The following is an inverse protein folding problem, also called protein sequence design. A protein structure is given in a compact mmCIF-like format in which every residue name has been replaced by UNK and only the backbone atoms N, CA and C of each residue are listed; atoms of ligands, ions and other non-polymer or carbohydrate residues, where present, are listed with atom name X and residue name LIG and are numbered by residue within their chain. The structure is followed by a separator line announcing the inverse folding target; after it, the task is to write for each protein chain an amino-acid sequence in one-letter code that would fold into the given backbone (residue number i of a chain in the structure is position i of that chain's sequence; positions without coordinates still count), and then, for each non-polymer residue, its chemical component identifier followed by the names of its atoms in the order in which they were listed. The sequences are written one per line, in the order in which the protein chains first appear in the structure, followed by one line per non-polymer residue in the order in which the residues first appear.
data_IF_026406254701
#
_entry.id   IF_026406254701
#
_cell.length_a   1.000
_cell.length_b   1.000
_cell.length_c   1.000
_cell.angle_alpha   90.00
_cell.angle_beta   90.00
_cell.angle_gamma   90.00
#
_symmetry.space_group_name_H-M   'P 1'
#
loop_
_entity.id
_entity.type
_entity.pdbx_description
1 polymer ?
#
# COMPACT_ATOMS: atom_id res chain seq x y z
N UNK A 1 40.71 -21.47 -10.46
CA UNK A 1 39.21 -21.63 -10.95
C UNK A 1 38.35 -21.57 -9.69
N UNK A 2 37.96 -20.34 -8.99
CA UNK A 2 36.72 -20.33 -8.29
C UNK A 2 35.72 -20.53 -8.97
N UNK A 3 34.66 -21.27 -8.70
CA UNK A 3 33.23 -21.28 -9.18
C UNK A 3 32.44 -19.98 -8.94
N UNK A 4 31.84 -19.38 -9.99
CA UNK A 4 31.14 -18.13 -9.78
C UNK A 4 30.11 -18.81 -9.35
N UNK A 5 29.53 -18.46 -8.26
CA UNK A 5 27.97 -18.70 -7.74
C UNK A 5 26.93 -17.81 -8.67
N UNK A 6 26.26 -18.56 -9.33
CA UNK A 6 24.86 -17.96 -9.82
C UNK A 6 24.32 -17.94 -8.67
N UNK A 7 23.95 -16.22 -8.42
CA UNK A 7 23.36 -15.50 -8.14
C UNK A 7 21.99 -16.55 -8.58
N UNK A 8 21.06 -16.68 -7.60
CA UNK A 8 19.70 -17.31 -7.99
C UNK A 8 18.69 -15.95 -8.01
N UNK A 9 17.48 -15.96 -8.54
CA UNK A 9 16.59 -14.45 -8.21
C UNK A 9 16.26 -14.30 -7.21
N UNK A 10 16.89 -12.62 -7.19
CA UNK A 10 16.79 -12.20 -5.68
C UNK A 10 15.67 -12.32 -5.17
N UNK A 11 15.60 -12.79 -3.72
CA UNK A 11 14.90 -12.75 -2.72
C UNK A 11 14.19 -11.53 -2.17
N UNK A 12 13.25 -10.99 -2.70
CA UNK A 12 12.31 -9.76 -3.22
C UNK A 12 11.03 -9.78 -1.70
N UNK A 13 11.58 -9.54 -0.46
CA UNK A 13 10.58 -9.38 0.26
C UNK A 13 9.68 -8.75 0.02
N UNK A 14 8.29 -9.29 -0.89
CA UNK A 14 7.37 -8.17 -1.26
C UNK A 14 6.69 -7.55 -0.13
N UNK A 15 6.86 -7.70 1.50
CA UNK A 15 6.48 -6.78 2.11
C UNK A 15 7.28 -6.10 3.08
N UNK A 16 8.38 -6.23 2.52
CA UNK A 16 9.78 -4.90 3.14
C UNK A 16 9.82 -3.78 3.01
N UNK A 17 8.49 -2.99 2.77
CA UNK A 17 8.28 -1.50 2.23
C UNK A 17 9.20 -0.33 3.63
N UNK A 18 9.43 -1.36 4.06
CA UNK A 18 10.41 -0.52 5.30
C UNK A 18 11.72 -0.35 5.46
N UNK A 19 12.19 -1.51 4.49
CA UNK A 19 13.96 -1.50 4.37
C UNK A 19 14.08 -1.19 2.84
N UNK A 20 13.18 -0.61 1.87
CA UNK A 20 13.60 -0.44 0.06
C UNK A 20 14.57 0.00 0.13
N UNK A 21 15.26 0.67 0.95
CA UNK A 21 16.75 1.81 0.21
C UNK A 21 17.52 0.75 0.72
N UNK A 22 17.75 -0.17 1.41
CA UNK A 22 18.71 -1.42 1.45
C UNK A 22 18.49 -2.73 0.45
N UNK A 23 17.57 -2.90 -0.42
CA UNK A 23 17.29 -3.45 -1.28
C UNK A 23 18.45 -2.96 -2.78
N UNK A 24 19.00 -4.17 -3.34
CA UNK A 24 19.89 -4.16 -4.72
C UNK A 24 19.03 -3.56 -5.81
N UNK A 25 17.86 -3.34 -5.84
CA UNK A 25 16.78 -3.29 -6.67
C UNK A 25 15.61 -2.69 -6.34
N UNK A 26 15.12 -2.10 -6.83
CA UNK A 26 13.72 -0.87 -6.11
C UNK A 26 12.70 -1.87 -7.44
N UNK A 27 13.12 -2.03 -8.57
CA UNK A 27 12.41 -2.58 -9.78
C UNK A 27 11.09 -3.72 -9.37
N UNK A 28 11.40 -4.61 -8.56
CA UNK A 28 10.42 -6.28 -8.43
C UNK A 28 9.42 -4.99 -7.49
N UNK A 29 9.76 -4.27 -6.56
CA UNK A 29 8.37 -3.66 -5.88
C UNK A 29 8.16 -2.41 -6.72
N UNK A 30 8.33 -1.80 -7.38
CA UNK A 30 7.47 -0.87 -8.74
C UNK A 30 7.02 -2.26 -9.73
N UNK A 31 7.19 -3.04 -10.34
CA UNK A 31 6.57 -3.96 -10.79
C UNK A 31 5.20 -4.69 -9.99
N UNK A 32 5.48 -4.71 -8.76
CA UNK A 32 4.07 -5.34 -7.55
C UNK A 32 3.42 -4.24 -7.85
N UNK A 33 3.96 -3.04 -7.06
CA UNK A 33 3.02 -1.70 -6.93
C UNK A 33 2.18 -1.33 -8.25
N UNK A 34 2.59 -1.70 -9.18
CA UNK A 34 2.31 -1.27 -10.62
C UNK A 34 0.68 -2.06 -11.07
N UNK A 35 1.19 -3.84 -10.82
CA UNK A 35 0.40 -4.98 -10.67
C UNK A 35 -0.80 -4.55 -10.10
N UNK A 36 -0.73 -4.39 -8.74
CA UNK A 36 -2.07 -4.24 -8.16
C UNK A 36 -2.50 -2.50 -8.06
N UNK A 37 -2.37 -1.39 -8.32
CA UNK A 37 -2.63 -0.55 -9.48
C UNK A 37 -3.43 -0.61 -10.27
N UNK A 38 -3.54 -1.70 -11.30
CA UNK A 38 -3.97 -1.97 -12.18
C UNK A 38 -5.38 -2.89 -12.11
N UNK A 39 -5.23 -3.55 -10.92
CA UNK A 39 -6.71 -3.47 -10.51
C UNK A 39 -7.55 -2.74 -10.62
N UNK A 40 -8.50 -3.54 -11.03
CA UNK A 40 -10.08 -2.33 -11.46
C UNK A 40 -10.16 -1.99 -9.96
N UNK A 41 -11.03 -3.13 -9.03
CA UNK A 41 -11.80 -2.46 -7.87
C UNK A 41 -10.67 -1.46 -7.19
N UNK A 42 -9.12 -1.43 -7.09
CA UNK A 42 -8.80 -0.72 -6.46
C UNK A 42 -8.79 0.93 -7.34
N UNK A 43 -8.53 0.81 -8.21
CA UNK A 43 -9.21 1.96 -9.07
C UNK A 43 -10.30 2.43 -8.81
N UNK A 44 -11.70 1.70 -8.36
CA UNK A 44 -12.52 2.19 -8.78
C UNK A 44 -12.67 2.95 -7.29
N UNK A 45 -12.09 2.76 -5.82
CA UNK A 45 -11.52 2.70 -4.59
C UNK A 45 -11.00 3.91 -4.59
N UNK A 46 -9.74 4.12 -5.20
CA UNK A 46 -8.97 5.46 -5.60
C UNK A 46 -10.05 6.66 -6.30
N UNK A 47 -11.00 6.47 -7.07
CA UNK A 47 -12.09 7.25 -8.06
C UNK A 47 -12.61 7.94 -7.07
N UNK A 48 -13.54 6.88 -5.54
CA UNK A 48 -14.45 7.22 -4.76
C UNK A 48 -13.93 7.92 -3.65
N UNK A 49 -12.40 7.37 -3.27
CA UNK A 49 -11.71 8.88 -2.36
C UNK A 49 -11.43 9.67 -3.07
N UNK A 50 -11.15 10.28 -4.55
CA UNK A 50 -10.53 11.61 -4.74
C UNK A 50 -12.46 12.21 -5.09
N UNK A 51 -13.38 11.54 -5.11
CA UNK A 51 -14.88 12.38 -5.15
C UNK A 51 -14.85 12.31 -3.73
N UNK A 52 -14.59 12.32 -2.72
CA UNK A 52 -14.92 12.07 -1.22
C UNK A 52 -14.37 13.02 -0.83
N UNK A 53 -13.22 12.88 -0.70
CA UNK A 53 -12.15 14.14 -0.57
C UNK A 53 -12.74 15.40 -1.59
N UNK A 54 -13.15 15.68 -2.09
CA UNK A 54 -13.83 16.41 -3.41
C UNK A 54 -12.48 16.94 -3.57
N UNK A 55 -11.45 16.57 -4.57
CA UNK A 55 -10.41 16.41 -4.77
C UNK A 55 -10.38 16.87 -6.40
N UNK A 56 -9.92 18.66 -6.74
CA UNK A 56 -10.70 19.06 -7.98
C UNK A 56 -9.43 20.41 -8.41
N UNK A 57 -9.55 20.83 -9.52
CA UNK A 57 -8.89 21.94 -9.75
C UNK A 57 -9.14 22.93 -8.63
N UNK A 58 -7.69 23.45 -8.32
CA UNK A 58 -7.43 24.58 -7.35
C UNK A 58 -6.63 24.01 -6.12
N UNK A 59 -6.95 22.34 -6.00
CA UNK A 59 -7.06 21.67 -4.56
C UNK A 59 -5.63 21.68 -4.68
N UNK A 60 -5.02 21.73 -3.18
CA UNK A 60 -3.70 21.59 -2.55
C UNK A 60 -3.89 20.50 -1.71
N UNK A 61 -2.51 19.02 -2.32
CA UNK A 61 -2.88 17.53 -1.63
C UNK A 61 -1.70 17.44 -1.25
N UNK A 62 -1.92 16.80 0.01
CA UNK A 62 -0.75 15.64 0.30
C UNK A 62 -0.64 14.21 -0.02
N UNK A 63 0.26 13.68 -0.74
CA UNK A 63 -0.26 12.23 -0.78
C UNK A 63 1.16 11.96 0.28
N UNK A 64 0.95 11.01 0.90
CA UNK A 64 1.48 10.33 2.53
C UNK A 64 2.05 8.72 1.55
N UNK A 65 3.03 8.84 1.68
CA UNK A 65 3.67 7.29 1.17
C UNK A 65 3.54 7.30 -0.10
N UNK A 66 3.60 8.47 -0.91
CA UNK A 66 3.31 7.97 -2.14
C UNK A 66 4.12 7.33 -3.51
N UNK A 67 5.32 6.76 -2.88
CA UNK A 67 5.98 5.98 -3.40
C UNK A 67 6.20 6.44 -4.77
N UNK A 68 6.62 5.69 -5.68
CA UNK A 68 7.13 6.39 -6.78
C UNK A 68 6.16 7.55 -8.22
N UNK A 69 5.25 7.77 -6.91
CA UNK A 69 4.39 8.92 -7.58
C UNK A 69 3.53 8.60 -8.49
N UNK A 70 2.85 7.14 -8.21
CA UNK A 70 1.55 6.88 -9.35
C UNK A 70 0.54 7.35 -9.13
N UNK A 71 -0.34 7.86 -7.92
CA UNK A 71 -1.05 8.24 -7.99
C UNK A 71 -1.28 9.74 -7.74
N UNK A 72 -0.23 10.04 -7.11
CA UNK A 72 0.66 11.61 -7.15
C UNK A 72 0.39 12.05 -8.71
N UNK A 73 0.68 11.65 -9.46
CA UNK A 73 1.17 11.79 -11.05
C UNK A 73 -0.33 11.83 -11.51
N UNK A 74 -1.23 11.29 -11.24
CA UNK A 74 -3.09 11.47 -11.80
C UNK A 74 -3.25 12.62 -11.00
N UNK A 75 -2.91 12.88 -9.79
CA UNK A 75 -3.47 13.87 -8.50
C UNK A 75 -3.03 15.21 -9.19
N UNK A 76 -2.24 15.40 -9.79
CA UNK A 76 -1.21 16.61 -10.58
C UNK A 76 -1.83 17.17 -11.65
N UNK A 77 -2.57 15.97 -12.61
CA UNK A 77 -3.10 16.50 -13.55
C UNK A 77 -4.84 16.81 -13.37
N UNK A 78 -5.21 16.29 -12.20
CA UNK A 78 -6.45 16.61 -11.60
C UNK A 78 -6.65 17.90 -10.77
N UNK A 79 -5.75 18.38 -10.27
CA UNK A 79 -5.81 19.98 -9.83
C UNK A 79 -5.72 21.03 -10.59
N UNK A 80 -4.91 20.77 -11.92
CA UNK A 80 -5.09 21.81 -12.69
C UNK A 80 -6.11 22.63 -13.09
N UNK A 81 -6.08 23.64 -13.55
CA UNK A 81 -4.90 24.60 -13.02
C UNK A 81 -5.21 25.13 -11.49
N UNK A 82 -4.19 25.81 -11.10
CA UNK A 82 -4.07 26.34 -9.90
C UNK A 82 -3.49 25.73 -8.86
N UNK A 83 -3.77 24.35 -8.51
CA UNK A 83 -3.31 22.91 -7.27
C UNK A 83 -2.10 22.67 -7.79
N UNK A 84 -1.74 22.40 -6.39
CA UNK A 84 -0.77 21.64 -5.86
C UNK A 84 -0.49 20.20 -5.56
N UNK A 85 0.39 19.62 -5.86
CA UNK A 85 0.18 17.93 -4.99
C UNK A 85 1.71 18.32 -4.66
N UNK A 86 2.04 17.66 -3.37
CA UNK A 86 3.01 17.37 -2.75
C UNK A 86 3.25 15.65 -2.17
N UNK A 87 3.94 14.66 -2.77
CA UNK A 87 4.05 13.56 -2.43
C UNK A 87 5.17 13.28 -1.81
N UNK A 88 5.38 12.58 -0.30
CA UNK A 88 6.25 12.06 0.51
C UNK A 88 6.25 10.87 0.87
N UNK A 89 7.56 10.30 0.77
CA UNK A 89 7.72 9.00 1.07
C UNK A 89 9.29 8.76 2.06
N UNK A 90 9.13 7.95 2.54
CA UNK A 90 10.08 7.26 3.80
C UNK A 90 11.61 6.89 2.81
N UNK A 91 11.24 6.53 1.50
CA UNK A 91 12.09 5.82 0.38
C UNK A 91 12.95 6.65 -0.74
N UNK A 92 14.15 7.04 -0.20
CA UNK A 92 15.05 8.30 -1.28
C UNK A 92 14.87 7.99 -2.62
N UNK A 93 15.20 6.16 -2.90
CA UNK A 93 14.86 5.50 -3.89
C UNK A 93 13.43 5.84 -4.59
N UNK A 94 12.64 5.77 -4.35
CA UNK A 94 11.17 5.79 -4.87
C UNK A 94 10.98 7.36 -4.86
N UNK A 95 11.04 8.09 -4.29
CA UNK A 95 11.05 9.67 -4.51
C UNK A 95 12.01 10.24 -5.39
N UNK A 96 13.14 9.23 -5.65
CA UNK A 96 14.21 9.84 -7.09
C UNK A 96 13.26 8.80 -8.26
N UNK A 97 12.92 8.05 -8.22
CA UNK A 97 11.97 7.29 -9.32
C UNK A 97 10.66 8.53 -9.56
N UNK A 98 9.99 9.02 -8.52
CA UNK A 98 8.83 9.88 -8.53
C UNK A 98 9.36 11.02 -9.32
N UNK A 99 10.20 11.59 -9.05
CA UNK A 99 10.59 12.82 -9.73
C UNK A 99 10.96 12.52 -11.09
N UNK A 100 11.91 11.64 -11.61
CA UNK A 100 12.61 11.01 -12.59
C UNK A 100 10.89 10.64 -13.71
N UNK A 101 9.71 10.12 -13.18
CA UNK A 101 8.45 10.33 -14.02
C UNK A 101 7.55 11.48 -14.27
N UNK A 102 7.92 12.34 -13.22
CA UNK A 102 7.36 13.67 -13.17
C UNK A 102 8.17 14.33 -13.94
N UNK A 103 9.17 14.56 -14.10
CA UNK A 103 10.27 14.88 -15.35
C UNK A 103 9.50 14.25 -16.67
N UNK A 104 9.45 13.03 -16.95
CA UNK A 104 9.14 12.42 -18.09
C UNK A 104 7.68 12.89 -18.60
N UNK A 105 6.39 12.70 -17.39
CA UNK A 105 5.11 13.67 -17.50
C UNK A 105 4.91 14.90 -17.35
N UNK A 106 6.24 15.55 -17.50
CA UNK A 106 6.14 17.15 -17.54
C UNK A 106 5.05 17.86 -16.99
N UNK A 107 5.11 16.93 -15.46
CA UNK A 107 4.03 17.81 -14.76
C UNK A 107 4.80 18.06 -13.13
N UNK A 108 4.33 19.75 -12.93
CA UNK A 108 5.08 20.38 -11.82
C UNK A 108 3.90 19.66 -10.20
N UNK A 109 5.58 18.45 -9.59
CA UNK A 109 4.77 18.37 -8.41
C UNK A 109 6.38 18.01 -7.71
N UNK A 110 6.28 18.18 -6.03
CA UNK A 110 7.28 18.45 -5.46
C UNK A 110 6.78 17.22 -4.92
N UNK A 111 8.12 16.44 -4.53
CA UNK A 111 8.54 15.31 -3.99
C UNK A 111 9.61 15.74 -3.20
N UNK A 112 9.41 14.42 -1.75
CA UNK A 112 10.53 15.16 -0.65
C UNK A 112 10.24 13.64 0.33
N UNK A 113 11.74 13.42 0.49
CA UNK A 113 11.62 12.48 1.76
C UNK A 113 11.73 13.02 3.08
N UNK A 114 10.40 12.47 3.48
CA UNK A 114 9.52 12.44 4.47
C UNK A 114 9.05 11.46 5.21
N UNK A 115 9.11 11.44 6.95
CA UNK A 115 8.42 10.48 7.66
C UNK A 115 7.19 11.24 8.00
N UNK A 116 6.11 9.80 7.34
CA UNK A 116 4.85 10.21 7.63
C UNK A 116 4.06 10.81 9.50
N UNK A 117 4.62 10.40 10.55
CA UNK A 117 4.68 10.26 12.01
C UNK A 117 5.33 11.86 12.17
N UNK A 118 5.86 12.72 11.39
CA UNK A 118 6.79 13.87 11.17
C UNK A 118 6.76 14.61 10.36
N UNK A 119 5.29 14.98 9.83
CA UNK A 119 5.38 16.13 8.53
C UNK A 119 6.26 17.45 8.70
N UNK A 120 6.68 17.52 7.51
CA UNK A 120 7.77 18.69 7.50
C UNK A 120 7.06 19.86 7.28
N UNK A 121 5.68 19.97 6.92
CA UNK A 121 4.86 21.34 6.85
C UNK A 121 3.92 21.51 8.13
N UNK A 122 3.99 22.87 7.56
CA UNK A 122 2.82 24.06 8.58
C UNK A 122 1.95 23.49 9.07
N UNK A 123 1.11 23.85 10.11
CA UNK A 123 -0.50 23.76 10.54
C UNK A 123 -1.14 24.44 9.22
N UNK A 124 -2.23 23.68 8.64
CA UNK A 124 -3.35 24.40 7.66
C UNK A 124 -2.83 24.63 6.43
N UNK A 125 -1.53 23.54 5.62
CA UNK A 125 -1.13 24.16 4.67
C UNK A 125 -2.52 23.29 3.67
N UNK A 126 -2.56 22.52 4.09
CA UNK A 126 -3.36 20.93 2.37
C UNK A 126 -5.22 21.57 2.87
N UNK A 127 -5.66 20.97 1.78
CA UNK A 127 -7.17 20.68 1.73
C UNK A 127 -7.34 19.57 1.96
N UNK A 128 -6.75 18.27 1.27
CA UNK A 128 -6.77 17.38 1.57
C UNK A 128 -4.96 16.46 1.87
N UNK A 129 -5.18 15.47 2.81
CA UNK A 129 -3.97 14.58 3.11
C UNK A 129 -4.55 13.24 2.63
N UNK A 130 -3.81 12.42 1.74
CA UNK A 130 -4.12 10.70 1.81
C UNK A 130 -3.07 9.85 2.16
N UNK A 131 -3.37 8.91 2.39
CA UNK A 131 -2.28 7.42 2.19
C UNK A 131 -3.10 6.71 1.34
N UNK A 132 -1.89 5.87 1.51
CA UNK A 132 -2.51 4.28 0.35
C UNK A 132 -1.75 3.23 0.47
N UNK A 133 -2.45 2.13 1.56
CA UNK A 133 -1.05 1.14 1.75
C UNK A 133 0.09 2.04 2.84
N UNK A 134 -0.10 2.38 3.49
CA UNK A 134 1.26 3.34 4.43
C UNK A 134 0.91 3.10 5.90
N UNK A 135 -0.37 3.19 6.10
CA UNK A 135 -0.53 3.19 7.83
C UNK A 135 -0.10 1.95 8.51
N UNK A 136 -0.81 0.66 7.40
CA UNK A 136 -0.38 -0.48 8.10
C UNK A 136 0.84 -0.89 7.97
N UNK A 137 2.07 -0.19 8.07
CA UNK A 137 3.12 -0.30 7.75
C UNK A 137 4.25 0.31 8.63
N UNK A 138 3.54 1.58 9.38
CA UNK A 138 3.90 2.64 10.52
C UNK A 138 4.10 2.05 11.34
N UNK A 139 5.00 2.15 12.64
CA UNK A 139 5.47 2.05 14.49
C UNK A 139 4.11 2.72 14.37
N UNK A 140 3.63 3.84 14.12
CA UNK A 140 2.80 4.95 15.29
C UNK A 140 1.72 5.09 13.82
N UNK A 141 0.79 4.28 13.75
CA UNK A 141 -0.52 4.86 12.84
C UNK A 141 -1.30 6.49 13.15
N UNK A 142 -1.43 6.26 14.45
CA UNK A 142 -2.20 6.98 15.22
C UNK A 142 -1.75 8.16 14.78
N UNK A 143 0.28 8.33 15.11
CA UNK A 143 0.93 10.09 14.94
C UNK A 143 0.67 10.56 13.86
N UNK A 144 0.86 9.45 12.83
CA UNK A 144 0.66 9.66 10.89
C UNK A 144 -0.59 10.38 10.71
N UNK A 145 -1.52 9.76 11.57
CA UNK A 145 -2.82 10.43 11.46
C UNK A 145 -2.85 11.62 11.97
N UNK A 146 -2.92 12.12 13.23
CA UNK A 146 -2.59 13.60 13.71
C UNK A 146 -1.83 14.52 12.76
N UNK A 147 -0.60 13.97 12.39
CA UNK A 147 0.23 14.78 11.43
C UNK A 147 -0.72 15.20 10.06
N UNK A 148 -1.00 13.61 9.57
CA UNK A 148 -2.44 14.29 8.51
C UNK A 148 -3.34 15.60 8.86
N UNK A 149 -4.09 15.51 9.89
CA UNK A 149 -4.87 15.92 10.34
C UNK A 149 -4.11 17.87 10.59
N UNK A 150 -3.70 17.53 11.12
CA UNK A 150 -2.45 18.50 11.67
C UNK A 150 -2.34 19.62 10.42
N UNK A 151 -2.21 19.12 9.15
CA UNK A 151 -1.41 19.83 8.01
C UNK A 151 -2.63 20.12 7.03
N UNK A 152 -3.75 19.73 7.57
CA UNK A 152 -5.40 20.32 7.13
C UNK A 152 -5.46 21.63 7.39
N UNK A 153 -6.30 22.65 6.63
CA UNK A 153 -6.76 23.19 6.53
C UNK A 153 -8.57 22.96 7.13
N UNK A 154 -9.11 24.40 7.83
CA UNK A 154 -10.12 23.60 8.71
C UNK A 154 -11.31 22.83 7.44
N UNK A 155 -11.96 22.29 7.78
CA UNK A 155 -13.01 22.02 6.37
C UNK A 155 -12.10 20.73 5.41
N UNK A 156 -11.17 20.71 5.38
CA UNK A 156 -10.00 19.84 5.18
C UNK A 156 -10.48 18.42 5.13
N UNK A 157 -9.88 17.91 4.37
CA UNK A 157 -10.35 16.22 4.12
C UNK A 157 -9.15 15.24 4.29
N UNK A 158 -9.33 14.57 5.50
CA UNK A 158 -7.84 12.85 5.25
C UNK A 158 -8.66 11.84 4.95
N UNK A 159 -8.10 11.02 3.68
CA UNK A 159 -8.34 10.03 3.46
C UNK A 159 -7.22 8.80 3.25
N UNK A 160 -7.94 7.57 3.55
CA UNK A 160 -6.81 5.93 3.76
C UNK A 160 -7.67 4.98 2.98
N UNK A 161 -6.80 4.65 2.27
CA UNK A 161 -7.29 3.20 1.50
C UNK A 161 -6.03 1.88 2.09
N UNK A 162 -6.32 0.92 2.88
CA UNK A 162 -6.01 0.04 3.55
C UNK A 162 -6.04 -1.09 2.93
N UNK A 163 -5.22 -2.14 3.01
CA UNK A 163 -6.19 -3.64 3.12
C UNK A 163 -6.00 -3.99 5.01
N UNK A 164 -7.35 -5.05 4.65
CA UNK A 164 -7.39 -5.60 6.11
C UNK A 164 -6.94 -7.21 5.72
N UNK A 165 -5.62 -7.39 6.36
CA UNK A 165 -4.70 -8.94 5.81
C UNK A 165 -5.83 -9.94 6.40
N UNK A 166 -6.39 -9.56 7.86
CA UNK A 166 -7.41 -10.85 7.82
C UNK A 166 -8.38 -11.00 7.50
N UNK A 167 -8.62 -10.48 5.66
CA UNK A 167 -9.68 -10.74 4.84
C UNK A 167 -8.98 -11.64 3.62
N UNK A 168 -7.76 -12.08 3.56
CA UNK A 168 -6.99 -12.72 2.99
C UNK A 168 -7.46 -13.80 2.09
N UNK A 169 -8.08 -14.18 1.44
CA UNK A 169 -8.51 -15.22 0.67
C UNK A 169 -7.97 -16.36 -0.61
N UNK A 170 -7.23 -17.45 -0.51
CA UNK A 170 -6.74 -18.43 -1.30
C UNK A 170 -7.49 -19.46 -1.35
N UNK A 171 -7.93 -20.10 -2.73
CA UNK A 171 -8.62 -21.24 -2.79
C UNK A 171 -8.02 -23.11 -2.79
N UNK A 172 -6.86 -22.81 -1.47
CA UNK A 172 -5.54 -23.92 -1.91
C UNK A 172 -6.96 -25.12 -0.98
N UNK A 173 -6.81 -26.43 -1.23
CA UNK A 173 -7.16 -27.29 -0.15
C UNK A 173 -6.88 -27.72 1.09
N UNK A 174 -5.79 -27.26 1.36
CA UNK A 174 -5.17 -27.66 2.91
C UNK A 174 -5.11 -26.26 3.90
N UNK A 175 -7.27 -26.29 4.52
CA UNK A 175 -7.00 -25.23 4.71
C UNK A 175 -6.67 -25.31 5.94
N UNK A 176 -6.24 -25.70 6.86
CA UNK A 176 -5.15 -25.99 8.40
C UNK A 176 -3.80 -25.14 7.92
N UNK A 177 -2.99 -25.53 6.38
CA UNK A 177 -2.30 -24.48 6.35
C UNK A 177 -2.38 -23.12 5.86
N UNK A 178 -3.65 -23.09 4.93
CA UNK A 178 -3.85 -21.88 4.84
C UNK A 178 -3.91 -20.89 5.88
N UNK A 179 -4.78 -21.26 6.71
CA UNK A 179 -5.18 -20.32 8.10
C UNK A 179 -3.53 -19.88 8.90
N UNK A 180 -2.69 -20.87 9.13
CA UNK A 180 -1.51 -20.48 9.32
C UNK A 180 -1.14 -19.60 8.72
N UNK A 181 -0.42 -19.55 7.65
CA UNK A 181 -0.07 -19.48 6.60
C UNK A 181 -0.68 -17.47 6.76
N UNK A 182 -2.21 -17.30 6.41
CA UNK A 182 -2.64 -16.24 6.33
C UNK A 182 -2.64 -15.51 8.13
N UNK A 183 -3.03 -16.18 8.92
CA UNK A 183 -3.19 -15.13 10.29
C UNK A 183 -1.21 -14.76 10.84
N UNK A 184 -0.18 -15.64 10.36
CA UNK A 184 1.08 -15.33 10.65
C UNK A 184 0.98 -13.93 9.53
N UNK A 185 1.18 -13.99 8.28
CA UNK A 185 1.04 -12.64 7.52
C UNK A 185 0.13 -11.28 8.11
N UNK A 186 -0.70 -11.92 9.07
CA UNK A 186 -1.88 -10.63 9.37
C UNK A 186 -1.19 -9.65 10.70
N UNK A 187 -0.75 -10.93 11.45
CA UNK A 187 -0.42 -10.95 13.48
C UNK A 187 0.69 -10.88 13.28
N UNK A 188 1.29 -11.34 12.84
CA UNK A 188 3.15 -10.93 12.87
C UNK A 188 3.98 -10.47 11.58
N UNK A 189 3.55 -10.91 10.62
CA UNK A 189 4.28 -10.28 9.30
C UNK A 189 4.53 -8.80 8.84
N UNK A 190 2.49 -8.15 8.65
CA UNK A 190 2.60 -7.04 8.73
C UNK A 190 1.93 -6.51 10.08
N UNK A 191 3.10 -4.86 9.90
CA UNK A 191 3.33 -4.77 11.97
C UNK A 191 1.31 -4.61 12.16
N UNK A 192 0.98 -3.82 11.37
CA UNK A 192 -0.67 -3.53 11.56
C UNK A 192 -1.79 -4.45 10.85
N UNK A 193 -1.94 -5.43 11.07
CA UNK A 193 -2.48 -6.06 9.74
C UNK A 193 -3.89 -6.13 9.92
N UNK A 194 -4.65 -5.63 11.34
CA UNK A 194 -5.86 -5.63 11.46
C UNK A 194 -6.12 -3.89 11.52
N UNK A 195 -5.34 -2.90 11.40
CA UNK A 195 -5.42 -1.61 11.69
C UNK A 195 -7.11 -1.08 11.30
N UNK A 196 -7.31 -1.85 10.09
CA UNK A 196 -8.79 -1.44 9.53
C UNK A 196 -9.93 -1.25 10.53
N UNK A 197 -9.99 -2.37 11.29
CA UNK A 197 -11.15 -2.11 12.44
C UNK A 197 -10.89 -1.50 13.46
N UNK A 198 -9.40 -0.70 13.68
CA UNK A 198 -9.47 -0.34 14.77
C UNK A 198 -9.56 1.32 14.00
N UNK A 199 -9.65 2.15 12.75
CA UNK A 199 -9.38 2.84 12.38
C UNK A 199 -10.19 4.21 12.20
N UNK A 200 -11.51 3.79 12.56
CA UNK A 200 -13.10 4.95 12.64
C UNK A 200 -12.99 4.92 13.94
N UNK A 201 -12.42 4.24 14.80
CA UNK A 201 -12.12 4.95 16.34
C UNK A 201 -11.13 6.03 16.56
N UNK A 202 -9.72 5.34 15.87
CA UNK A 202 -8.56 5.80 15.77
C UNK A 202 -8.81 7.66 15.23
N UNK A 203 -9.67 7.19 14.42
CA UNK A 203 -9.78 8.74 13.07
C UNK A 203 -10.94 9.90 14.29
N UNK A 204 -11.72 8.93 14.99
CA UNK A 204 -12.46 10.00 15.66
C UNK A 204 -11.88 10.28 17.07
N UNK A 205 -10.85 9.69 17.86
CA UNK A 205 -10.30 9.91 18.77
C UNK A 205 -9.32 11.41 18.43
N UNK A 206 -9.03 11.08 17.34
CA UNK A 206 -8.03 12.56 17.12
C UNK A 206 -8.87 13.90 16.52
N UNK A 207 -9.84 13.74 16.73
CA UNK A 207 -11.03 14.92 16.66
C UNK A 207 -11.51 14.96 14.69
N UNK A 208 -11.14 13.86 14.61
CA UNK A 208 -11.95 14.19 12.83
C UNK A 208 -13.04 13.78 12.67
N UNK A 209 -14.15 13.88 11.98
CA UNK A 209 -15.54 13.91 12.08
C UNK A 209 -15.93 13.28 10.55
N UNK A 210 -17.08 13.07 10.54
CA UNK A 210 -17.78 12.74 9.56
C UNK A 210 -17.26 11.82 8.58
N UNK A 211 -17.00 10.38 9.36
CA UNK A 211 -16.10 9.09 8.61
C UNK A 211 -16.75 9.00 8.14
N UNK A 212 -16.92 8.48 6.86
CA UNK A 212 -17.64 8.16 5.96
C UNK A 212 -16.72 6.63 5.53
N UNK A 213 -17.35 5.18 5.04
CA UNK A 213 -16.17 4.24 5.37
C UNK A 213 -16.68 3.42 3.76
N UNK A 214 -16.01 3.02 2.69
CA UNK A 214 -16.49 2.30 1.33
C UNK A 214 -15.31 1.24 1.26
N UNK A 215 -15.81 0.16 0.65
CA UNK A 215 -14.86 -1.13 0.81
C UNK A 215 -15.10 -2.04 -0.78
N UNK A 216 -14.20 -2.37 -1.03
CA UNK A 216 -13.90 -3.49 -2.31
C UNK A 216 -13.64 -4.22 -1.84
N UNK A 217 -13.79 -5.83 -2.20
CA UNK A 217 -12.74 -7.02 -2.92
C UNK A 217 -12.21 -6.71 -3.81
N UNK A 218 -11.16 -6.99 -3.68
CA UNK A 218 -9.56 -6.92 -4.88
C UNK A 218 -10.12 -8.42 -5.07
N UNK A 219 -10.14 -8.34 -5.95
CA UNK A 219 -9.69 -9.98 -6.81
C UNK A 219 -8.39 -9.97 -7.40
N UNK A 220 -7.56 -11.07 -7.18
CA UNK A 220 -6.32 -10.34 -7.96
C UNK A 220 -6.16 -11.38 -9.02
N UNK A 221 -5.05 -10.99 -10.09
CA UNK A 221 -4.90 -11.73 -11.38
C UNK A 221 -4.32 -12.87 -10.78
N UNK A 222 -4.55 -14.02 -12.08
CA UNK A 222 -3.35 -15.22 -11.61
C UNK A 222 -1.92 -15.24 -11.08
N UNK A 223 -1.69 -14.34 -12.30
CA UNK A 223 -0.26 -14.40 -11.84
C UNK A 223 0.44 -13.21 -10.09
N UNK A 224 -0.49 -12.31 -10.15
CA UNK A 224 -0.01 -11.38 -8.85
C UNK A 224 -0.48 -12.06 -7.65
N UNK A 225 -1.67 -13.17 -7.77
CA UNK A 225 -1.78 -14.26 -6.92
C UNK A 225 -0.82 -15.19 -6.21
N UNK A 226 -0.33 -15.73 -7.19
CA UNK A 226 0.84 -16.64 -7.53
C UNK A 226 2.18 -16.05 -6.74
N UNK A 227 2.66 -14.58 -7.31
CA UNK A 227 3.62 -14.12 -6.57
C UNK A 227 3.34 -13.65 -5.34
N UNK A 228 2.52 -13.07 -5.04
CA UNK A 228 2.03 -12.27 -3.49
C UNK A 228 1.75 -13.53 -2.72
N UNK A 229 0.82 -14.62 -3.17
CA UNK A 229 0.60 -15.81 -1.57
C UNK A 229 1.67 -16.90 -1.77
N UNK A 230 2.98 -16.95 -2.93
CA UNK A 230 4.46 -17.63 -2.74
C UNK A 230 4.95 -17.03 -2.12
N UNK A 231 5.13 -15.53 -1.85
CA UNK A 231 6.03 -14.97 -1.14
C UNK A 231 4.95 -14.91 0.30
N UNK A 232 4.07 -14.69 0.42
CA UNK A 232 3.86 -15.21 2.08
C UNK A 232 4.05 -16.64 2.85
N UNK A 233 3.81 -17.59 1.38
CA UNK A 233 4.38 -18.81 2.30
C UNK A 233 5.63 -18.95 2.84
N UNK A 234 6.49 -18.19 1.83
CA UNK A 234 8.05 -18.02 1.60
C UNK A 234 8.32 -17.56 3.16
N UNK A 235 7.76 -16.02 3.50
CA UNK A 235 7.87 -15.44 5.11
C UNK A 235 7.30 -16.06 5.84
N UNK A 236 6.55 -16.85 5.61
CA UNK A 236 5.90 -18.16 6.98
C UNK A 236 7.40 -19.17 7.19
N UNK A 237 7.89 -19.48 6.21
CA UNK A 237 8.78 -20.76 6.05
C UNK A 237 9.77 -19.84 6.95
N UNK A 238 10.25 -18.70 6.71
CA UNK A 238 11.23 -18.07 6.77
C UNK A 238 11.34 -18.00 8.92
N UNK A 239 9.90 -17.70 9.30
CA UNK A 239 10.05 -17.99 10.34
C UNK A 239 9.67 -18.74 11.32
N UNK A 240 9.59 -19.86 10.57
CA UNK A 240 9.26 -21.00 11.18
C UNK A 240 7.79 -21.73 11.51
N UNK A 241 6.51 -21.10 10.77
CA UNK A 241 5.29 -21.02 10.97
C UNK A 241 5.23 -22.23 10.09
N UNK A 242 5.96 -22.63 8.86
CA UNK A 242 5.68 -23.93 7.89
C UNK A 242 7.37 -24.33 8.31
N UNK A 243 7.35 -25.75 7.84
CA UNK A 243 8.80 -26.32 7.22
C UNK A 243 8.85 -26.68 5.73
N UNK A 244 9.97 -26.79 5.23
CA UNK A 244 10.38 -26.87 3.80
C UNK A 244 8.97 -27.36 2.91
N UNK A 245 8.64 -29.11 3.21
CA UNK A 245 8.05 -30.09 2.68
C UNK A 245 6.34 -29.25 2.84
N UNK A 246 5.79 -28.64 3.43
CA UNK A 246 4.45 -27.66 3.74
C UNK A 246 5.13 -26.80 2.94
N UNK A 247 6.20 -25.31 2.68
CA UNK A 247 6.40 -24.44 1.78
C UNK A 247 5.90 -25.30 0.09
N UNK A 248 6.89 -25.90 0.02
CA UNK A 248 7.21 -26.89 -1.19
C UNK A 248 5.84 -27.23 -1.81
N UNK A 249 4.78 -28.15 -0.55
CA UNK A 249 3.46 -28.22 -1.16
C UNK A 249 2.46 -27.32 -1.26
N UNK A 250 2.65 -25.78 -0.66
CA UNK A 250 1.76 -24.65 -0.36
C UNK A 250 1.82 -24.07 -2.07
N UNK A 251 3.56 -23.92 -2.30
CA UNK A 251 3.99 -23.22 -3.60
C UNK A 251 3.61 -23.97 -4.93
N UNK A 252 3.65 -25.64 -5.07
CA UNK A 252 2.89 -26.10 -6.42
C UNK A 252 1.84 -26.64 -6.00
N UNK A 253 0.83 -25.96 -4.68
CA UNK A 253 -0.72 -26.24 -4.97
C UNK A 253 -1.14 -24.73 -5.48
N UNK A 254 -0.28 -24.20 -5.18
CA UNK A 254 -0.74 -22.37 -5.94
C UNK A 254 -0.20 -22.75 -7.79
N UNK A 255 0.88 -23.15 -7.83
CA UNK A 255 1.40 -22.90 -9.72
C UNK A 255 0.46 -23.84 -10.28
N UNK A 256 -0.03 -25.47 -10.00
CA UNK A 256 -1.22 -25.99 -10.55
C UNK A 256 -1.95 -25.78 -10.68
N UNK A 257 -3.12 -24.61 -9.65
CA UNK A 257 -4.24 -24.13 -9.95
C UNK A 257 -4.24 -22.68 -10.64
N UNK A 258 -2.95 -21.96 -10.85
CA UNK A 258 -2.31 -21.22 -11.59
C UNK A 258 -2.22 -21.62 -13.44
N UNK A 259 -1.71 -22.32 -13.74
CA UNK A 259 -1.91 -23.15 -14.58
C UNK A 259 -2.91 -23.67 -14.98
N UNK A 260 -3.95 -24.34 -14.17
CA UNK A 260 -5.32 -24.29 -14.71
C UNK A 260 -6.23 -23.19 -14.86
N UNK A 261 -5.91 -22.32 -14.84
CA UNK A 261 -6.81 -21.11 -14.45
C UNK A 261 -7.74 -21.03 -13.47
N UNK A 262 -7.71 -22.19 -12.42
CA UNK A 262 -8.41 -21.80 -11.46
C UNK A 262 -8.13 -21.22 -10.05
N UNK A 263 -6.94 -20.55 -10.02
CA UNK A 263 -6.39 -20.03 -8.85
C UNK A 263 -7.47 -18.84 -8.66
N UNK A 264 -8.09 -18.58 -7.32
CA UNK A 264 -8.63 -17.93 -7.41
C UNK A 264 -7.98 -17.44 -5.58
N UNK A 265 -7.76 -15.57 -5.95
CA UNK A 265 -7.57 -15.28 -4.28
C UNK A 265 -7.93 -13.63 -4.53
N UNK A 266 -8.57 -13.12 -3.05
CA UNK A 266 -8.96 -12.22 -2.75
C UNK A 266 -8.79 -11.28 -1.59
N UNK A 267 -8.29 -9.91 -1.49
CA UNK A 267 -8.48 -9.26 -0.49
C UNK A 267 -9.48 -7.78 -0.01
N UNK A 268 -9.72 -7.81 0.93
CA UNK A 268 -11.16 -6.47 1.22
C UNK A 268 -9.86 -5.07 1.36
N UNK A 269 -10.44 -4.12 0.92
CA UNK A 269 -9.61 -3.06 0.32
C UNK A 269 -10.73 -1.73 1.36
N UNK A 270 -10.33 -0.86 2.32
CA UNK A 270 -10.87 -0.39 3.09
C UNK A 270 -10.94 1.26 2.73
N UNK A 271 -11.96 2.52 2.46
CA UNK A 271 -11.17 3.47 2.23
C UNK A 271 -12.41 4.43 3.09
N UNK A 272 -11.55 4.78 3.75
CA UNK A 272 -11.75 5.69 5.34
C UNK A 272 -11.80 7.54 4.62
N UNK A 273 -12.66 8.28 4.54
CA UNK A 273 -12.63 9.60 4.46
C UNK A 273 -13.30 10.17 5.54
N UNK A 274 -12.70 11.53 6.07
CA UNK A 274 -13.27 11.99 7.16
C UNK A 274 -12.90 13.67 7.03
N UNK A 275 -13.08 14.56 7.83
CA UNK A 275 -13.27 15.65 7.79
C UNK A 275 -12.61 16.49 9.29
N UNK A 276 -11.70 18.02 8.64
CA UNK A 276 -10.83 18.66 10.27
C UNK A 276 -12.23 19.15 10.55
#
# INVERSE_FOLDING_TARGET
MTPEQQSGPENVQLHAFTNLDRSPSIKPYIAELEAFDALPQLQELKSLARERARIGTGSTVLDVGCGFGLETLRLARLVQPGGKVVGIDKSAAFIKEAQVRAGQAKLAVEFQVADAESLPFADATFDVARAERVLVYLPEPKRALEEMRRVMRPGGSVTAIEPDFATNAINLPDRALVRRILDHECDANIPHGWLVRDLLGLMQDIGLRDVEIDTRIVVFTPDLAAAYFTETGRTAQSAGVTDTGEFDHWAAAIEDLRQRGRLFCSIGYYLFTARV
#
